data_IF_633475101705
#
_entry.id   IF_633475101705
#
_cell.length_a   1.000
_cell.length_b   1.000
_cell.length_c   1.000
_cell.angle_alpha   90.00
_cell.angle_beta   90.00
_cell.angle_gamma   90.00
#
_symmetry.space_group_name_H-M   'P 1'
#
loop_
_entity.id
_entity.type
_entity.pdbx_description
1 polymer ?
#
# COMPACT_ATOMS: atom_id res chain seq x y z
N UNK A 1 5.47 2.47 -9.94
CA UNK A 1 4.05 2.59 -10.38
C UNK A 1 3.20 1.58 -9.64
N UNK A 2 3.66 0.31 -9.61
CA UNK A 2 2.93 -0.72 -8.94
C UNK A 2 3.56 -0.91 -7.59
N UNK A 3 2.74 -0.82 -6.52
CA UNK A 3 3.27 -0.99 -5.18
C UNK A 3 2.65 -2.21 -4.61
N UNK A 4 3.50 -3.14 -4.11
CA UNK A 4 2.98 -4.36 -3.53
C UNK A 4 2.63 -4.03 -2.11
N UNK A 5 1.33 -4.14 -1.76
CA UNK A 5 0.90 -3.83 -0.41
C UNK A 5 1.26 -5.00 0.47
N UNK A 6 1.66 -6.13 -0.14
CA UNK A 6 2.01 -7.29 0.66
C UNK A 6 3.35 -7.01 1.31
N UNK A 7 4.12 -6.05 0.73
CA UNK A 7 5.43 -5.73 1.29
C UNK A 7 5.36 -4.32 1.80
N UNK A 8 4.92 -3.38 0.93
CA UNK A 8 4.84 -2.01 1.34
C UNK A 8 3.51 -1.82 2.01
N UNK A 9 3.48 -2.04 3.33
CA UNK A 9 2.24 -1.88 4.06
C UNK A 9 2.29 -0.55 4.74
N UNK A 10 3.38 0.21 4.50
CA UNK A 10 3.52 1.51 5.11
C UNK A 10 3.39 2.52 4.03
N UNK A 11 3.14 2.06 2.81
CA UNK A 11 3.02 2.97 1.71
C UNK A 11 1.73 3.73 1.90
N UNK A 12 1.76 4.99 1.48
CA UNK A 12 0.60 5.89 1.60
C UNK A 12 -0.45 5.61 0.58
N UNK A 13 -0.16 4.69 -0.35
CA UNK A 13 -1.12 4.35 -1.37
C UNK A 13 -1.86 3.13 -0.90
N UNK A 14 -1.21 2.32 -0.05
CA UNK A 14 -1.85 1.12 0.45
C UNK A 14 -2.73 1.51 1.60
N UNK A 15 -2.63 2.79 2.04
CA UNK A 15 -3.45 3.25 3.14
C UNK A 15 -4.81 3.56 2.59
N UNK A 16 -4.89 3.75 1.25
CA UNK A 16 -6.16 4.07 0.63
C UNK A 16 -7.03 2.83 0.70
N UNK A 17 -6.42 1.65 0.51
CA UNK A 17 -7.19 0.41 0.55
C UNK A 17 -7.02 -0.20 1.91
N UNK A 18 -6.41 0.55 2.85
CA UNK A 18 -6.20 0.02 4.18
C UNK A 18 -7.56 -0.18 4.79
N UNK A 19 -8.50 0.76 4.55
CA UNK A 19 -9.83 0.63 5.09
C UNK A 19 -10.68 -0.09 4.03
#
# INVERSE_FOLDING_TARGET
>A
RRIDCKVFVFAPICRGVAA
#
